data_IF_743938694738
#
_entry.id   IF_743938694738
#
_cell.length_a   1.000
_cell.length_b   1.000
_cell.length_c   1.000
_cell.angle_alpha   90.00
_cell.angle_beta   90.00
_cell.angle_gamma   90.00
#
_symmetry.space_group_name_H-M   'P 1'
#
loop_
_entity.id
_entity.type
_entity.pdbx_description
1 polymer ?
#
# COMPACT_ATOMS: atom_id res chain seq x y z
N UNK A 1 18.12 -5.53 -5.15
CA UNK A 1 16.64 -5.48 -4.78
C UNK A 1 15.87 -6.40 -4.08
N UNK A 2 14.66 -5.94 -3.33
CA UNK A 2 13.99 -6.28 -2.36
C UNK A 2 12.44 -6.60 -2.97
N UNK A 3 11.77 -7.81 -2.97
CA UNK A 3 10.75 -7.96 -3.56
C UNK A 3 9.38 -8.48 -2.46
N UNK A 4 8.46 -8.62 -2.29
CA UNK A 4 7.37 -8.88 -1.49
C UNK A 4 6.29 -8.92 -2.18
N UNK A 5 5.60 -9.90 -2.01
CA UNK A 5 4.86 -10.80 -2.65
C UNK A 5 3.62 -11.26 -0.65
N UNK A 6 2.68 -10.68 -1.18
CA UNK A 6 1.40 -10.97 -0.10
C UNK A 6 0.15 -11.02 -1.06
N UNK A 7 -0.56 -12.15 -0.04
CA UNK A 7 -2.21 -12.14 -0.65
C UNK A 7 -2.82 -12.64 0.78
N UNK A 8 -4.31 -12.48 0.42
CA UNK A 8 -5.10 -12.70 1.28
C UNK A 8 -6.42 -13.00 1.06
N UNK A 9 -7.21 -14.18 1.30
CA UNK A 9 -8.23 -14.44 0.97
C UNK A 9 -9.11 -13.80 1.92
N UNK A 10 -10.19 -12.88 1.40
CA UNK A 10 -11.54 -12.16 2.06
C UNK A 10 -12.74 -12.61 1.70
N UNK A 11 -13.50 -12.23 2.90
CA UNK A 11 -15.13 -12.73 2.48
C UNK A 11 -15.84 -11.66 1.99
N UNK A 12 -15.29 -10.43 1.40
CA UNK A 12 -15.88 -9.32 0.97
C UNK A 12 -15.29 -9.50 -0.34
N UNK A 13 -16.68 -8.45 -1.61
CA UNK A 13 -15.83 -8.38 -2.59
C UNK A 13 -14.77 -7.45 -3.01
N UNK A 14 -14.71 -7.60 -4.47
CA UNK A 14 -13.68 -6.68 -4.68
C UNK A 14 -13.69 -5.04 -4.74
N UNK A 15 -15.04 -5.00 -4.99
CA UNK A 15 -15.56 -3.63 -5.30
C UNK A 15 -14.97 -3.18 -3.59
N UNK A 16 -15.15 -3.23 -2.68
CA UNK A 16 -15.20 -3.54 -0.98
C UNK A 16 -13.69 -3.02 -0.66
N UNK A 17 -13.18 -4.31 -1.28
CA UNK A 17 -11.58 -4.03 -0.87
C UNK A 17 -10.92 -3.08 -2.15
N UNK A 18 -10.83 -2.93 -3.32
CA UNK A 18 -10.51 -1.79 -4.39
C UNK A 18 -11.10 -0.41 -3.13
N UNK A 19 -12.05 -0.03 -2.51
CA UNK A 19 -12.35 0.99 -2.07
C UNK A 19 -11.26 1.40 -0.81
N UNK A 20 -10.99 0.37 -0.18
CA UNK A 20 -10.90 0.16 1.02
C UNK A 20 -9.18 0.29 1.16
N UNK A 21 -8.34 -0.10 0.14
CA UNK A 21 -7.03 0.41 -0.59
C UNK A 21 -7.10 1.74 -0.78
N UNK A 22 -7.49 1.79 -1.84
CA UNK A 22 -7.52 3.12 -2.58
C UNK A 22 -7.72 4.69 -1.79
N UNK A 23 -8.50 4.15 -0.31
CA UNK A 23 -8.63 5.19 0.78
C UNK A 23 -7.24 5.84 1.02
N UNK A 24 -6.32 5.87 0.21
CA UNK A 24 -5.01 6.26 0.94
C UNK A 24 -4.85 7.27 2.05
N UNK A 25 -5.80 8.34 2.57
CA UNK A 25 -5.91 9.13 3.29
C UNK A 25 -6.09 8.64 4.83
N UNK A 26 -6.61 7.63 4.88
CA UNK A 26 -7.43 6.65 6.32
C UNK A 26 -6.49 5.58 6.70
N UNK A 27 -5.04 5.81 5.83
CA UNK A 27 -3.90 4.51 6.39
C UNK A 27 -3.85 4.78 7.45
N UNK A 28 -3.06 6.24 8.05
CA UNK A 28 -2.75 5.92 8.95
C UNK A 28 -3.42 5.80 10.16
N UNK A 29 -5.06 5.59 10.14
CA UNK A 29 -6.07 4.71 11.00
C UNK A 29 -5.74 3.14 11.18
N UNK A 30 -5.13 2.76 10.36
CA UNK A 30 -4.92 1.42 10.47
C UNK A 30 -3.56 0.58 10.33
N UNK A 31 -2.99 1.40 9.42
CA UNK A 31 -1.68 1.01 9.30
C UNK A 31 -0.25 1.45 9.84
N UNK A 32 0.21 0.06 10.78
CA UNK A 32 1.42 0.81 11.75
C UNK A 32 2.70 1.13 11.14
N UNK A 33 2.85 2.41 11.85
CA UNK A 33 3.93 3.02 11.54
C UNK A 33 3.66 4.41 9.91
N UNK A 34 2.49 4.60 9.65
CA UNK A 34 2.29 5.21 8.60
C UNK A 34 1.47 6.15 9.29
N UNK A 35 2.04 7.29 9.34
CA UNK A 35 1.88 8.42 10.27
C UNK A 35 1.22 9.67 9.50
N UNK A 36 1.04 9.44 8.43
CA UNK A 36 0.13 10.93 7.37
C UNK A 36 0.13 10.42 5.87
N UNK A 37 -0.77 10.54 5.49
CA UNK A 37 -1.21 10.12 4.12
C UNK A 37 -1.88 11.02 3.42
N UNK A 38 -1.27 11.50 1.96
CA UNK A 38 -2.49 12.84 1.60
C UNK A 38 -2.55 12.28 -0.14
N UNK A 39 -3.51 12.49 -0.48
CA UNK A 39 -4.02 12.58 -1.98
C UNK A 39 -3.42 13.63 -2.70
N UNK A 40 -2.68 14.12 -3.22
CA UNK A 40 -2.08 15.19 -4.11
C UNK A 40 -2.20 15.61 -5.30
N UNK A 41 -3.17 14.68 -5.80
CA UNK A 41 -4.00 14.69 -7.21
C UNK A 41 -4.08 13.65 -7.32
N UNK A 42 -5.48 13.62 -8.23
CA UNK A 42 -6.52 12.34 -8.46
C UNK A 42 -7.44 13.05 -9.66
N UNK A 43 -7.76 11.72 -10.85
CA UNK A 43 -8.31 12.45 -12.00
C UNK A 43 -9.51 11.14 -11.89
N UNK A 44 -9.81 10.50 -11.52
CA UNK A 44 -10.43 8.99 -11.18
C UNK A 44 -9.70 7.81 -11.93
N UNK A 45 -8.95 8.41 -12.32
CA UNK A 45 -7.83 6.87 -13.10
C UNK A 45 -6.63 6.82 -12.80
N UNK A 46 -5.76 8.25 -12.05
CA UNK A 46 -4.58 8.34 -12.24
C UNK A 46 -4.83 9.03 -10.69
N UNK A 47 -3.97 8.39 -9.57
CA UNK A 47 -4.01 9.83 -8.65
C UNK A 47 -2.02 9.28 -7.85
N UNK A 48 -1.93 10.39 -7.70
CA UNK A 48 -0.58 10.90 -6.77
C UNK A 48 -0.85 10.38 -5.17
N UNK A 49 -0.22 10.10 -4.60
CA UNK A 49 -0.36 9.70 -2.98
C UNK A 49 1.58 9.63 -2.26
N UNK A 50 1.14 10.44 -1.20
CA UNK A 50 1.86 10.53 -0.57
C UNK A 50 1.77 9.96 0.70
N UNK A 51 2.97 9.22 1.32
CA UNK A 51 3.01 8.87 2.23
C UNK A 51 4.02 9.48 3.25
N UNK A 52 3.35 9.38 4.66
CA UNK A 52 4.74 9.22 5.86
C UNK A 52 5.02 8.49 6.72
N UNK A 53 6.14 7.43 6.85
CA UNK A 53 6.30 6.49 7.87
C UNK A 53 6.91 7.17 8.84
N UNK A 54 7.13 6.85 9.94
CA UNK A 54 7.79 6.90 11.08
C UNK A 54 7.95 5.58 11.82
N UNK A 55 8.66 5.28 12.84
CA UNK A 55 9.14 4.36 13.52
C UNK A 55 10.52 4.40 14.46
N UNK A 56 10.44 4.56 15.67
CA UNK A 56 11.34 4.19 16.19
C UNK A 56 12.44 5.48 15.85
N UNK A 57 12.37 6.74 15.63
CA UNK A 57 12.83 7.85 15.27
C UNK A 57 13.10 8.02 13.91
N UNK A 58 13.12 7.18 13.13
CA UNK A 58 13.19 6.93 11.52
C UNK A 58 12.35 7.20 11.03
N UNK A 59 11.87 8.67 9.86
CA UNK A 59 10.92 9.01 9.38
C UNK A 59 11.66 9.04 7.69
N UNK A 60 10.33 8.60 7.40
CA UNK A 60 10.46 8.76 5.77
C UNK A 60 9.44 9.08 4.98
N UNK A 61 9.36 9.56 3.62
CA UNK A 61 8.56 10.09 3.33
C UNK A 61 8.71 9.61 1.63
N UNK A 62 7.04 9.28 0.83
CA UNK A 62 7.44 9.03 -0.70
C UNK A 62 6.07 9.13 -1.57
N UNK A 63 6.11 9.20 -3.00
CA UNK A 63 5.49 9.89 -3.41
C UNK A 63 5.16 8.90 -4.51
N UNK A 64 4.01 8.37 -4.84
CA UNK A 64 3.76 7.45 -5.67
C UNK A 64 2.61 7.84 -6.56
N UNK A 65 3.15 7.44 -8.04
CA UNK A 65 1.75 7.60 -8.94
C UNK A 65 1.01 6.42 -9.45
N UNK A 66 0.08 6.19 -9.01
CA UNK A 66 -1.38 5.22 -8.91
C UNK A 66 -2.00 5.15 -10.20
N UNK A 67 -1.67 3.91 -10.98
CA UNK A 67 -2.83 3.73 -11.95
C UNK A 67 -4.21 3.17 -11.65
N UNK A 68 -5.15 3.28 -11.62
CA UNK A 68 -6.81 2.81 -11.36
C UNK A 68 -7.23 2.04 -12.57
N UNK A 69 -7.08 0.68 -12.26
CA UNK A 69 -8.25 -0.05 -13.07
C UNK A 69 -9.55 -0.33 -12.07
N UNK A 70 -10.56 0.40 -12.09
CA UNK A 70 -11.59 0.09 -11.00
C UNK A 70 -11.70 -1.58 -10.56
N UNK A 71 -11.97 -2.14 -9.11
CA UNK A 71 -12.16 -3.15 -9.00
C UNK A 71 -10.77 -3.94 -9.46
N UNK A 72 -9.94 -3.98 -10.17
CA UNK A 72 -8.88 -5.18 -10.17
C UNK A 72 -7.58 -4.40 -10.07
N UNK A 73 -7.30 -3.57 -10.14
CA UNK A 73 -5.85 -3.52 -9.99
C UNK A 73 -5.35 -2.08 -9.57
N UNK A 74 -4.55 -1.62 -8.89
CA UNK A 74 -3.47 -0.34 -8.31
C UNK A 74 -2.22 -0.73 -8.83
N UNK A 75 -1.66 0.00 -10.16
CA UNK A 75 -0.45 0.03 -10.10
C UNK A 75 0.18 1.18 -9.54
N UNK A 76 1.33 0.74 -8.74
CA UNK A 76 1.80 1.79 -8.08
C UNK A 76 3.61 2.45 -9.17
N UNK A 77 3.64 3.10 -9.22
CA UNK A 77 4.78 3.76 -9.62
C UNK A 77 5.33 5.11 -8.93
N UNK A 78 6.86 5.03 -8.67
CA UNK A 78 7.58 6.21 -8.04
C UNK A 78 7.63 7.30 -8.37
N UNK A 79 7.13 8.81 -7.96
CA UNK A 79 7.48 9.89 -8.31
C UNK A 79 8.39 10.48 -7.62
N UNK A 80 8.57 10.34 -5.96
CA UNK A 80 9.46 10.95 -5.24
C UNK A 80 9.81 9.82 -3.73
N UNK A 81 10.74 9.89 -3.75
CA UNK A 81 11.50 9.04 -2.76
C UNK A 81 12.42 8.73 -2.41
N UNK A 82 12.98 8.59 -1.52
CA UNK A 82 14.46 7.67 -1.83
C UNK A 82 14.90 6.21 -2.16
N UNK A 83 14.12 5.78 -3.31
CA UNK A 83 14.58 4.72 -3.75
C UNK A 83 14.95 4.94 -4.58
N UNK A 84 15.78 3.66 -5.41
CA UNK A 84 16.51 3.85 -6.98
C UNK A 84 15.65 3.19 -7.85
N UNK A 85 14.96 2.08 -7.34
CA UNK A 85 14.00 1.48 -8.49
C UNK A 85 12.45 1.33 -6.89
N UNK A 86 11.83 1.25 -7.88
CA UNK A 86 10.35 1.10 -7.09
C UNK A 86 9.37 1.03 -8.07
N UNK A 87 8.49 0.15 -8.03
CA UNK A 87 7.42 -0.53 -8.83
C UNK A 87 6.57 -1.82 -8.22
N UNK A 88 5.19 -1.71 -7.87
CA UNK A 88 4.63 -2.35 -7.23
C UNK A 88 2.61 -2.34 -7.98
N UNK A 89 1.60 -3.68 -7.35
CA UNK A 89 0.35 -3.63 -7.61
C UNK A 89 0.10 -4.07 -6.49
N UNK A 90 -1.22 -3.68 -6.20
CA UNK A 90 -2.34 -4.19 -5.32
C UNK A 90 -3.41 -5.04 -7.53
N UNK A 91 -3.46 -6.04 -6.85
CA UNK A 91 -4.33 -6.91 -7.53
C UNK A 91 -5.79 -7.38 -6.40
N UNK A 92 -6.82 -7.32 -7.26
CA UNK A 92 -8.27 -7.55 -6.68
C UNK A 92 -8.88 -8.49 -7.50
N UNK A 93 -8.83 -9.58 -6.96
CA UNK A 93 -9.54 -10.98 -7.71
C UNK A 93 -10.79 -11.47 -7.62
N UNK A 94 -12.00 -11.36 -7.84
CA UNK A 94 -13.25 -11.97 -7.32
C UNK A 94 -12.95 -12.85 -7.59
N UNK A 95 -13.53 -13.98 -6.61
CA UNK A 95 -13.46 -15.56 -6.24
C UNK A 95 -15.34 -15.70 -6.48
N UNK A 96 -15.88 -14.83 -5.85
CA UNK A 96 -17.20 -14.86 -5.90
C UNK A 96 -17.96 -13.56 -5.32
N UNK A 97 -19.30 -13.30 -5.25
CA UNK A 97 -19.84 -12.32 -5.09
C UNK A 97 -19.32 -11.33 -3.89
N UNK A 98 -19.33 -12.37 -2.53
CA UNK A 98 -18.80 -11.84 -1.90
C UNK A 98 -17.44 -12.67 -0.70
N UNK A 99 -16.30 -12.99 -2.18
CA UNK A 99 -15.15 -13.06 -1.79
C UNK A 99 -14.17 -12.62 -2.41
N UNK A 100 -12.98 -12.67 -2.51
CA UNK A 100 -11.76 -11.38 -3.54
C UNK A 100 -10.73 -11.95 -2.73
N UNK A 101 -9.76 -12.65 -3.57
CA UNK A 101 -8.24 -12.47 -3.01
C UNK A 101 -7.11 -10.99 -3.72
N UNK A 102 -6.87 -10.75 -1.98
CA UNK A 102 -6.19 -9.40 -2.60
C UNK A 102 -4.63 -9.91 -2.48
N UNK A 103 -3.94 -9.26 -3.47
CA UNK A 103 -2.49 -9.36 -3.54
C UNK A 103 -1.88 -7.94 -3.95
N UNK A 104 -0.48 -7.78 -3.07
CA UNK A 104 -0.14 -6.61 -3.37
C UNK A 104 1.80 -7.74 -3.36
N UNK A 105 2.46 -7.12 -4.64
CA UNK A 105 3.67 -7.41 -4.79
C UNK A 105 4.10 -5.93 -5.36
N UNK A 106 5.64 -5.70 -4.60
CA UNK A 106 6.64 -4.78 -4.38
C UNK A 106 7.71 -5.16 -4.77
N UNK A 107 8.17 -4.13 -5.98
CA UNK A 107 9.58 -4.67 -6.17
C UNK A 107 10.47 -3.37 -5.83
N UNK A 108 11.31 -3.03 -5.06
CA UNK A 108 12.41 -2.00 -4.94
C UNK A 108 13.57 -2.18 -4.00
N UNK A 109 14.82 -0.78 -4.24
CA UNK A 109 15.33 -0.90 -3.91
C UNK A 109 16.20 0.91 -3.40
N UNK A 110 16.83 0.91 -2.24
CA UNK A 110 16.97 1.94 -1.63
C UNK A 110 17.94 2.82 -2.53
N UNK A 111 18.16 3.82 -2.35
CA UNK A 111 19.65 4.99 -2.95
C UNK A 111 20.62 4.19 -1.68
N UNK A 112 21.97 4.04 -1.90
CA UNK A 112 22.63 3.81 -0.96
C UNK A 112 23.49 4.34 -0.42
N UNK A 113 23.75 3.88 1.84
CA UNK A 113 24.30 4.21 2.48
C UNK A 113 23.31 3.99 3.33
N UNK A 114 24.02 4.01 5.09
CA UNK A 114 24.03 4.27 6.01
C UNK A 114 22.35 4.22 6.43
N UNK A 115 21.90 5.49 6.15
CA UNK A 115 20.98 5.95 6.84
C UNK A 115 19.75 4.84 5.59
N UNK A 116 20.20 4.56 4.80
CA UNK A 116 18.94 4.14 3.67
C UNK A 116 18.94 2.48 4.22
N UNK A 117 19.58 1.72 5.16
CA UNK A 117 20.00 0.31 5.73
C UNK A 117 18.60 0.52 6.70
N UNK A 118 18.32 1.95 7.92
CA UNK A 118 17.53 1.67 8.36
C UNK A 118 16.07 2.41 7.75
N UNK A 119 15.89 3.13 7.06
CA UNK A 119 14.57 3.13 6.13
C UNK A 119 14.20 2.11 5.41
N UNK A 120 15.55 1.19 5.12
CA UNK A 120 14.75 -0.70 4.27
C UNK A 120 13.97 -1.20 5.10
N UNK A 121 14.89 -1.15 6.89
CA UNK A 121 14.16 -2.05 7.54
C UNK A 121 12.64 -1.52 7.82
N UNK A 122 12.27 -0.15 7.89
CA UNK A 122 11.43 0.58 8.29
C UNK A 122 9.84 0.63 7.27
N UNK A 123 10.64 0.42 5.88
CA UNK A 123 9.69 0.01 4.70
C UNK A 123 9.17 -1.55 4.41
N UNK A 124 10.23 -1.83 4.80
CA UNK A 124 10.17 -3.81 4.94
C UNK A 124 9.29 -4.31 5.96
N UNK A 125 9.27 -3.14 6.95
CA UNK A 125 8.72 -3.66 8.49
C UNK A 125 6.80 -3.25 7.94
N UNK A 126 6.71 -2.11 7.70
CA UNK A 126 5.27 -1.54 7.12
C UNK A 126 4.95 -2.45 5.94
N UNK A 127 5.36 -3.03 4.83
CA UNK A 127 4.97 -3.46 3.96
C UNK A 127 4.68 -4.69 3.94
N UNK A 128 5.47 -5.36 5.18
CA UNK A 128 4.99 -6.68 5.04
C UNK A 128 4.10 -7.60 5.94
N UNK A 129 3.34 -6.22 6.75
CA UNK A 129 2.61 -6.17 7.43
C UNK A 129 1.28 -5.71 6.63
N UNK A 130 1.34 -4.80 5.89
CA UNK A 130 0.26 -3.80 4.83
C UNK A 130 -0.74 -4.95 4.86
N UNK A 131 -0.65 -5.98 4.04
CA UNK A 131 -1.68 -7.05 4.12
C UNK A 131 -2.74 -7.32 4.88
N UNK A 132 -1.87 -7.69 5.87
CA UNK A 132 -2.51 -8.20 7.20
C UNK A 132 -3.43 -6.88 8.39
N UNK A 133 -3.00 -5.45 7.87
CA UNK A 133 -3.95 -4.43 8.42
C UNK A 133 -4.61 -4.30 7.43
N UNK A 134 -4.94 -4.18 6.26
CA UNK A 134 -5.90 -3.78 5.15
C UNK A 134 -6.96 -5.34 5.82
N UNK A 135 -6.45 -6.50 5.86
CA UNK A 135 -7.35 -8.00 6.21
C UNK A 135 -8.07 -7.36 7.63
N UNK A 136 -7.78 -6.67 8.86
CA UNK A 136 -8.00 -6.60 10.14
C UNK A 136 -8.87 -5.08 9.58
N UNK A 137 -8.72 -4.09 9.06
CA UNK A 137 -9.34 -2.73 8.85
C UNK A 137 -10.79 -3.23 7.79
N UNK A 138 -10.40 -4.35 7.03
CA UNK A 138 -11.76 -5.01 5.97
C UNK A 138 -12.65 -5.42 7.21
N UNK A 139 -12.44 -6.73 8.66
CA UNK A 139 -13.02 -6.67 9.29
C UNK A 139 -13.47 -5.78 10.41
N UNK A 140 -12.72 -4.92 10.44
CA UNK A 140 -13.86 -3.59 11.32
C UNK A 140 -14.78 -2.61 10.38
N UNK A 141 -14.57 -2.66 9.50
CA UNK A 141 -15.57 -2.00 8.87
C UNK A 141 -17.16 -2.52 8.09
N UNK A 142 -16.42 -3.64 7.16
CA UNK A 142 -17.49 -4.69 6.83
C UNK A 142 -17.54 -5.72 7.35
N UNK A 143 -17.32 -6.48 8.01
CA UNK A 143 -17.18 -7.36 9.34
C UNK A 143 -18.49 -6.85 9.98
N UNK A 144 -19.49 -7.60 10.30
CA UNK A 144 -20.63 -7.28 12.00
C UNK A 144 -20.79 -8.37 12.46
#
# INVERSE_FOLDING_TARGET
MTSIHRSALLPFSDRQLFVLVNDVEAYPQFMDGCVGASVLHTDGEHMEARLDLSRGGISQSFTTCNELVPYEIIRLTLKDGPFEQFAGAWRFQALAEQACKVSLDLEFSFRGGLLSAAAARLFDRVTGNLVDAVVRRAQDIYGT
#
